data_IF_747605070168
#
_entry.id   IF_747605070168
#
_cell.length_a   1.000
_cell.length_b   1.000
_cell.length_c   1.000
_cell.angle_alpha   90.00
_cell.angle_beta   90.00
_cell.angle_gamma   90.00
#
_symmetry.space_group_name_H-M   'P 1'
#
loop_
_entity.id
_entity.type
_entity.pdbx_description
1 polymer ?
#
# COMPACT_ATOMS: atom_id res chain seq x y z
N UNK A 1 54.73 10.67 46.91
CA UNK A 1 54.94 10.09 45.46
C UNK A 1 54.04 8.64 46.09
N UNK A 2 52.94 8.53 46.12
CA UNK A 2 52.18 8.69 44.12
C UNK A 2 51.86 7.33 43.64
N UNK A 3 51.03 6.07 43.96
CA UNK A 3 50.25 5.27 43.31
C UNK A 3 48.57 5.47 43.43
N UNK A 4 48.10 5.30 42.17
CA UNK A 4 46.58 6.07 41.88
C UNK A 4 45.86 4.23 42.31
N UNK A 5 44.63 4.89 42.50
CA UNK A 5 43.05 4.08 42.72
C UNK A 5 42.91 3.46 41.76
N UNK A 6 42.79 2.08 41.68
CA UNK A 6 42.20 1.37 40.30
C UNK A 6 40.64 1.13 41.12
N UNK A 7 39.51 0.85 39.92
CA UNK A 7 38.02 0.36 40.18
C UNK A 7 36.95 1.15 38.85
N UNK A 8 36.54 0.83 38.26
CA UNK A 8 36.53 -0.43 37.50
C UNK A 8 36.01 0.26 36.50
N UNK A 9 36.12 -1.18 35.13
CA UNK A 9 35.86 -1.09 33.83
C UNK A 9 34.10 -1.37 33.67
N UNK A 10 33.51 -0.34 33.53
CA UNK A 10 31.82 -0.31 32.91
C UNK A 10 31.99 1.00 31.94
N UNK A 11 31.65 0.57 30.95
CA UNK A 11 30.64 1.58 29.92
C UNK A 11 31.00 1.32 28.26
N UNK A 12 30.51 1.06 27.50
CA UNK A 12 30.29 1.08 26.13
C UNK A 12 30.45 0.53 24.75
N UNK A 13 29.27 -0.17 25.21
CA UNK A 13 28.53 -1.33 23.89
C UNK A 13 27.44 -0.85 23.35
N UNK A 14 26.72 -0.18 23.50
CA UNK A 14 25.34 -0.58 22.41
C UNK A 14 25.29 -0.15 21.27
N UNK A 15 25.75 -1.45 20.92
CA UNK A 15 25.46 -1.87 19.29
C UNK A 15 24.52 -1.06 18.24
N UNK A 16 24.34 -0.23 17.69
CA UNK A 16 23.04 0.37 17.00
C UNK A 16 23.04 -1.02 15.88
N UNK A 17 22.21 -1.62 16.31
CA UNK A 17 21.17 -2.42 15.01
C UNK A 17 20.09 -1.67 14.64
N UNK A 18 20.46 -0.48 13.63
CA UNK A 18 19.42 -0.52 12.47
C UNK A 18 19.33 -1.35 11.26
N UNK A 19 18.73 -2.40 12.05
CA UNK A 19 18.35 -3.28 10.41
C UNK A 19 17.91 -2.31 9.47
N UNK A 20 19.21 -2.25 8.51
CA UNK A 20 18.53 -2.03 7.21
C UNK A 20 17.70 -2.81 6.07
N UNK A 21 16.45 -2.96 6.74
CA UNK A 21 15.43 -3.45 5.54
C UNK A 21 15.46 -2.44 4.36
N UNK A 22 16.10 -2.53 3.36
CA UNK A 22 16.66 -2.41 1.98
C UNK A 22 15.86 -3.09 1.06
N UNK A 23 14.80 -2.92 1.30
CA UNK A 23 13.41 -3.07 0.35
C UNK A 23 13.91 -2.12 -0.79
N UNK A 24 13.62 -2.62 -1.72
CA UNK A 24 13.89 -1.90 -3.07
C UNK A 24 12.69 -0.53 -2.99
N UNK A 25 12.38 0.29 -2.08
CA UNK A 25 11.68 1.01 -2.57
C UNK A 25 11.84 2.10 -3.35
N UNK A 26 11.10 2.76 -4.12
CA UNK A 26 11.26 3.31 -5.32
C UNK A 26 12.00 4.34 -4.97
N UNK A 27 13.53 3.96 -5.79
CA UNK A 27 14.94 4.66 -5.08
C UNK A 27 14.54 5.96 -5.96
N UNK A 28 15.29 7.24 -5.63
CA UNK A 28 15.60 8.33 -6.42
C UNK A 28 16.01 7.71 -7.86
N UNK A 29 15.74 8.48 -9.12
CA UNK A 29 16.17 8.45 -9.98
C UNK A 29 16.94 9.56 -10.10
N UNK A 30 18.47 9.25 -9.85
CA UNK A 30 19.26 10.99 -10.01
C UNK A 30 18.93 10.96 -11.79
N UNK A 31 18.06 12.12 -12.61
CA UNK A 31 18.37 12.51 -13.85
C UNK A 31 18.81 13.88 -13.04
N UNK A 32 20.41 14.03 -14.44
CA UNK A 32 20.85 15.43 -14.67
C UNK A 32 19.70 16.16 -14.22
N UNK A 33 20.67 17.11 -13.43
CA UNK A 33 20.18 18.88 -13.06
C UNK A 33 20.56 19.48 -14.46
N UNK A 34 19.30 19.54 -15.40
CA UNK A 34 19.50 20.28 -16.44
C UNK A 34 17.35 20.45 -17.29
N UNK A 35 16.71 20.59 -16.60
CA UNK A 35 15.59 21.23 -16.76
C UNK A 35 14.23 21.42 -16.19
N UNK A 36 15.18 21.62 -14.76
CA UNK A 36 14.04 21.83 -13.39
C UNK A 36 13.86 23.01 -13.23
N UNK A 37 12.21 23.22 -14.53
CA UNK A 37 11.58 24.34 -14.07
C UNK A 37 10.62 24.46 -12.65
N UNK A 38 11.22 24.95 -11.75
CA UNK A 38 10.37 24.62 -10.67
C UNK A 38 9.15 24.68 -9.96
N UNK A 39 8.84 23.76 -9.73
CA UNK A 39 7.98 22.88 -8.69
C UNK A 39 7.58 23.78 -7.79
N UNK A 40 7.78 24.88 -7.12
CA UNK A 40 7.50 25.46 -5.53
C UNK A 40 6.72 24.27 -4.72
N UNK A 41 7.23 24.61 -3.27
CA UNK A 41 6.38 24.42 -2.10
C UNK A 41 5.26 25.10 -1.92
N UNK A 42 4.17 24.07 -1.96
CA UNK A 42 2.44 24.55 -1.92
C UNK A 42 1.77 24.24 -3.34
N UNK A 43 1.79 23.17 -3.68
CA UNK A 43 0.53 22.67 -5.33
C UNK A 43 -0.09 21.75 -3.85
N UNK A 44 -1.35 22.80 -3.66
CA UNK A 44 -2.56 22.34 -3.25
C UNK A 44 -3.40 21.13 -3.76
N UNK A 45 -2.79 19.67 -3.46
CA UNK A 45 -2.54 18.82 -4.00
C UNK A 45 -4.04 18.48 -4.13
N UNK A 46 -5.39 18.90 -4.97
CA UNK A 46 -6.26 18.19 -4.73
C UNK A 46 -6.91 16.53 -4.96
N UNK A 47 -6.85 16.03 -4.12
CA UNK A 47 -7.33 14.71 -3.96
C UNK A 47 -8.78 14.16 -3.74
N UNK A 48 -9.75 15.50 -4.45
CA UNK A 48 -11.17 14.89 -4.71
C UNK A 48 -10.90 14.69 -6.32
N UNK A 49 -9.80 15.27 -7.63
CA UNK A 49 -10.39 14.62 -8.31
C UNK A 49 -10.15 13.65 -8.68
N UNK A 50 -8.63 12.72 -8.03
CA UNK A 50 -8.33 11.74 -7.92
C UNK A 50 -9.37 10.04 -7.29
N UNK A 51 -10.01 10.90 -6.30
CA UNK A 51 -11.01 9.98 -5.82
C UNK A 51 -12.68 9.78 -6.40
N UNK A 52 -12.89 10.56 -7.44
CA UNK A 52 -13.98 10.82 -8.47
C UNK A 52 -14.20 9.53 -9.06
N UNK A 53 -15.33 8.19 -8.50
CA UNK A 53 -15.22 7.18 -9.41
C UNK A 53 -16.13 7.61 -11.48
N UNK A 54 -15.32 6.89 -11.99
CA UNK A 54 -15.76 7.03 -13.16
C UNK A 54 -15.92 8.29 -13.78
N UNK A 55 -14.98 9.36 -13.30
CA UNK A 55 -15.14 11.14 -13.43
C UNK A 55 -14.25 10.96 -14.85
N UNK A 56 -14.18 12.30 -15.17
CA UNK A 56 -13.71 12.78 -16.46
C UNK A 56 -12.06 12.35 -16.12
N UNK A 57 -11.33 11.84 -17.33
CA UNK A 57 -10.43 11.49 -17.42
C UNK A 57 -8.72 12.95 -16.83
N UNK A 58 -8.07 12.54 -15.83
CA UNK A 58 -7.44 13.65 -15.46
C UNK A 58 -5.98 13.05 -15.77
N UNK A 59 -5.31 14.27 -16.15
CA UNK A 59 -3.64 14.68 -16.81
C UNK A 59 -3.08 13.45 -15.74
N UNK A 60 -1.91 12.54 -15.89
CA UNK A 60 -0.92 12.30 -14.88
C UNK A 60 0.05 12.20 -15.91
N UNK A 61 1.52 12.53 -15.08
CA UNK A 61 2.63 11.52 -15.92
C UNK A 61 3.05 9.91 -15.45
N UNK A 62 3.55 9.10 -15.75
CA UNK A 62 3.95 8.22 -15.83
C UNK A 62 5.43 7.79 -15.79
N UNK A 63 6.19 6.62 -15.17
CA UNK A 63 7.40 6.60 -15.09
C UNK A 63 7.24 5.18 -14.87
N UNK A 64 8.19 3.98 -14.91
CA UNK A 64 8.12 2.79 -14.06
C UNK A 64 9.65 2.77 -13.82
N UNK A 65 9.32 1.46 -12.30
CA UNK A 65 10.57 1.30 -11.77
C UNK A 65 10.79 -0.12 -11.71
N UNK A 66 11.84 -0.90 -11.40
CA UNK A 66 12.47 -2.26 -11.14
C UNK A 66 12.45 -2.77 -12.51
N UNK A 67 12.30 -4.51 -12.59
CA UNK A 67 12.29 -4.97 -13.79
C UNK A 67 11.24 -4.66 -14.88
N UNK A 68 11.53 -4.87 -16.05
CA UNK A 68 10.44 -4.71 -17.29
C UNK A 68 9.61 -5.79 -17.02
N UNK A 69 9.24 -6.84 -16.60
CA UNK A 69 8.55 -7.65 -16.70
C UNK A 69 8.29 -7.75 -15.18
N UNK A 70 8.69 -7.11 -14.04
CA UNK A 70 8.43 -7.36 -12.59
C UNK A 70 7.08 -6.49 -12.29
N UNK A 71 7.01 -6.68 -11.30
CA UNK A 71 5.77 -6.19 -9.84
C UNK A 71 6.24 -4.66 -9.56
N UNK A 72 7.26 -4.22 -10.05
CA UNK A 72 7.97 -2.72 -9.21
C UNK A 72 8.88 -3.41 -8.64
N UNK A 73 8.85 -3.01 -7.29
CA UNK A 73 10.22 -3.63 -5.92
C UNK A 73 10.77 -5.17 -6.73
N UNK A 74 11.72 -5.15 -6.12
CA UNK A 74 12.32 -6.69 -6.45
C UNK A 74 11.91 -7.39 -5.38
N UNK A 75 11.24 -6.99 -3.84
CA UNK A 75 10.71 -8.52 -3.28
C UNK A 75 9.57 -8.44 -3.43
N UNK A 76 9.16 -7.95 -4.68
CA UNK A 76 7.15 -7.97 -4.76
C UNK A 76 6.29 -7.66 -4.15
N UNK A 77 6.72 -6.51 -2.93
CA UNK A 77 5.96 -5.70 -2.18
C UNK A 77 5.55 -4.32 -2.46
N UNK A 78 5.78 -3.62 -1.59
CA UNK A 78 5.42 -1.91 -1.79
C UNK A 78 5.20 -1.49 -0.20
N UNK A 79 5.02 -0.22 -0.32
CA UNK A 79 4.63 0.41 1.21
C UNK A 79 3.41 0.74 1.42
N UNK A 80 2.24 -0.03 0.74
CA UNK A 80 1.25 -0.59 1.30
C UNK A 80 0.90 -2.06 2.16
N UNK A 81 2.53 -2.58 2.27
CA UNK A 81 2.30 -3.59 3.35
C UNK A 81 2.28 -5.07 1.94
N UNK A 82 1.41 -4.53 1.45
CA UNK A 82 1.03 -5.85 0.24
C UNK A 82 2.38 -6.75 -0.37
N UNK A 83 2.07 -8.04 -0.44
CA UNK A 83 3.07 -9.14 -1.02
C UNK A 83 2.60 -9.95 -1.70
N UNK A 84 3.64 -10.25 -2.64
CA UNK A 84 3.69 -10.89 -4.08
C UNK A 84 3.01 -10.54 -4.90
N UNK A 85 2.96 -9.35 -4.75
CA UNK A 85 2.16 -8.36 -6.20
C UNK A 85 2.23 -8.79 -7.56
N UNK A 86 3.38 -9.24 -7.64
CA UNK A 86 3.74 -10.14 -9.02
C UNK A 86 2.22 -10.94 -9.26
N UNK A 87 2.02 -11.48 -8.14
CA UNK A 87 0.85 -12.98 -8.16
C UNK A 87 -0.41 -12.52 -8.52
N UNK A 88 -1.46 -13.41 -8.70
CA UNK A 88 -2.69 -12.61 -8.49
C UNK A 88 -3.53 -12.52 -7.04
N UNK A 89 -4.11 -11.16 -6.47
CA UNK A 89 -4.91 -10.79 -8.17
C UNK A 89 -3.86 -9.51 -8.50
N UNK A 90 -2.74 -8.91 -8.03
CA UNK A 90 -2.37 -7.62 -8.63
C UNK A 90 -1.35 -7.78 -9.88
N UNK A 91 -0.95 -9.01 -10.11
CA UNK A 91 -0.85 -9.43 -11.22
C UNK A 91 0.47 -8.99 -12.04
N UNK A 92 0.91 -7.99 -11.13
CA UNK A 92 2.41 -7.00 -11.51
C UNK A 92 1.75 -5.61 -11.96
N UNK A 93 0.36 -5.41 -12.14
CA UNK A 93 -0.43 -4.28 -12.70
C UNK A 93 -0.27 -2.97 -11.08
N UNK A 94 0.36 -3.42 -10.53
CA UNK A 94 0.63 -2.37 -9.09
C UNK A 94 1.36 -0.59 -9.67
N UNK A 95 1.27 0.25 -9.00
CA UNK A 95 2.13 1.43 -9.29
C UNK A 95 2.31 2.08 -7.65
N UNK A 96 3.78 2.76 -7.75
CA UNK A 96 3.75 4.11 -6.82
C UNK A 96 2.78 5.02 -6.95
N UNK A 97 2.09 5.77 -6.21
CA UNK A 97 1.65 6.97 -6.46
C UNK A 97 2.28 7.77 -5.79
N UNK A 98 1.75 9.34 -5.68
CA UNK A 98 2.42 10.43 -5.33
C UNK A 98 1.07 11.03 -3.98
N UNK A 99 1.72 11.84 -3.68
CA UNK A 99 0.42 12.26 -2.56
C UNK A 99 -0.84 12.61 -2.78
N UNK A 100 -1.56 12.72 -3.62
CA UNK A 100 -3.23 12.50 -3.96
C UNK A 100 -3.09 11.37 -4.45
N UNK A 101 -2.41 10.84 -4.47
CA UNK A 101 -2.62 9.06 -4.77
C UNK A 101 -2.36 8.21 -3.53
N UNK A 102 -1.19 7.70 -3.40
CA UNK A 102 -1.21 7.01 -2.11
C UNK A 102 -1.91 7.64 -0.70
N UNK A 103 -1.65 9.22 -0.39
CA UNK A 103 -2.82 9.69 0.62
C UNK A 103 -2.46 8.90 2.16
N UNK A 104 -0.96 9.05 1.92
CA UNK A 104 0.31 8.55 3.61
C UNK A 104 -0.33 6.74 3.76
N UNK A 105 -0.64 5.89 2.92
CA UNK A 105 -1.34 4.86 3.01
C UNK A 105 -2.40 4.64 2.86
N UNK A 106 -3.35 5.48 2.87
CA UNK A 106 -5.15 5.54 2.91
C UNK A 106 -5.53 5.19 1.51
N UNK A 107 -4.66 5.68 0.51
CA UNK A 107 -4.60 4.81 -0.95
C UNK A 107 -4.06 3.75 -1.28
N UNK A 108 -3.49 2.60 -0.44
CA UNK A 108 -3.41 1.60 -0.40
C UNK A 108 -4.97 1.00 -1.33
N UNK A 109 -4.93 0.16 -2.34
CA UNK A 109 -5.46 -0.90 -3.09
C UNK A 109 -6.52 -0.26 -3.44
N UNK A 110 -6.16 1.29 -3.83
CA UNK A 110 -7.34 1.89 -5.16
C UNK A 110 -7.00 1.45 -6.20
N UNK A 111 -7.85 1.37 -7.34
CA UNK A 111 -7.95 1.16 -8.66
C UNK A 111 -7.48 2.06 -9.42
N UNK A 112 -7.31 2.41 -10.63
CA UNK A 112 -7.64 3.48 -11.45
C UNK A 112 -7.30 2.53 -12.57
N UNK A 113 -8.10 3.53 -13.79
CA UNK A 113 -8.05 2.82 -15.28
C UNK A 113 -6.60 4.20 -15.75
N UNK A 114 -5.82 3.71 -16.52
CA UNK A 114 -4.74 4.58 -17.16
C UNK A 114 -5.14 4.73 -18.80
N UNK A 115 -4.45 5.68 -19.42
CA UNK A 115 -4.34 4.92 -20.99
C UNK A 115 -3.11 6.08 -21.41
N UNK A 116 -2.70 6.02 -22.30
CA UNK A 116 -1.68 6.89 -22.87
C UNK A 116 -2.10 6.80 -24.51
N UNK A 117 -1.97 8.11 -24.96
CA UNK A 117 -2.07 8.41 -26.42
C UNK A 117 -1.31 9.10 -27.41
N UNK A 118 -0.31 9.78 -26.42
CA UNK A 118 0.65 10.87 -27.04
C UNK A 118 1.93 9.56 -27.68
N UNK A 119 2.90 9.13 -26.98
CA UNK A 119 3.41 8.73 -27.45
C UNK A 119 3.21 7.81 -28.39
N UNK A 120 4.10 7.26 -29.95
CA UNK A 120 3.95 6.96 -30.73
C UNK A 120 3.54 5.20 -30.68
N UNK A 121 3.49 4.46 -29.54
CA UNK A 121 3.91 3.31 -29.12
C UNK A 121 2.67 3.01 -28.33
N UNK A 122 2.20 3.74 -27.83
CA UNK A 122 0.84 3.70 -26.96
C UNK A 122 -0.20 3.27 -27.29
N UNK A 123 -1.19 2.11 -27.15
CA UNK A 123 -2.19 1.44 -27.81
C UNK A 123 -3.18 2.24 -27.36
N UNK A 124 -3.89 3.68 -27.26
CA UNK A 124 -4.87 4.34 -26.85
C UNK A 124 -5.65 3.31 -26.00
N UNK A 125 -5.48 2.11 -25.43
CA UNK A 125 -6.32 1.30 -24.81
C UNK A 125 -5.92 1.60 -23.04
N UNK A 126 -7.38 1.52 -22.58
CA UNK A 126 -7.12 1.52 -20.68
C UNK A 126 -7.18 0.77 -20.16
N UNK A 127 -5.78 0.35 -19.08
CA UNK A 127 -5.41 -0.48 -18.77
C UNK A 127 -5.85 -0.47 -16.99
N UNK A 128 -6.17 -1.65 -15.95
CA UNK A 128 -6.39 -1.04 -14.85
C UNK A 128 -4.99 -1.44 -14.10
N UNK A 129 -4.55 -0.53 -13.06
CA UNK A 129 -3.49 -0.21 -12.25
C UNK A 129 -4.28 -0.18 -10.91
N UNK A 130 -3.69 -0.84 -9.90
CA UNK A 130 -3.86 -0.53 -8.13
C UNK A 130 -2.65 -0.15 -7.60
N UNK A 131 -3.02 1.12 -6.43
CA UNK A 131 -1.63 1.54 -5.46
C UNK A 131 -1.19 0.60 -4.64
N UNK A 132 -0.19 0.26 -4.60
CA UNK A 132 0.44 -0.73 -4.00
C UNK A 132 1.57 -0.41 -3.44
N UNK A 133 2.13 1.08 -3.78
CA UNK A 133 3.59 1.47 -3.18
C UNK A 133 3.48 3.06 -2.90
N UNK A 134 4.63 3.77 -2.79
CA UNK A 134 4.38 5.23 -2.66
C UNK A 134 5.60 6.07 -3.36
N UNK A 135 5.27 7.02 -4.24
CA UNK A 135 6.89 7.91 -4.45
C UNK A 135 6.29 9.22 -4.43
N UNK A 136 6.70 9.82 -3.55
CA UNK A 136 6.31 11.08 -3.67
C UNK A 136 7.43 12.06 -4.41
N UNK A 137 7.81 11.72 -4.92
CA UNK A 137 8.73 12.84 -6.00
C UNK A 137 7.72 13.64 -6.75
N UNK A 138 8.24 14.86 -6.68
CA UNK A 138 7.60 15.83 -7.61
C UNK A 138 7.42 16.09 -9.30
N UNK A 139 7.12 14.81 -9.72
CA UNK A 139 7.57 14.80 -11.14
C UNK A 139 5.87 15.69 -12.02
N UNK A 140 4.77 15.46 -11.06
CA UNK A 140 3.51 15.68 -11.99
C UNK A 140 2.93 15.84 -11.09
N UNK A 141 1.68 16.64 -10.40
CA UNK A 141 0.18 16.81 -9.95
C UNK A 141 0.40 15.76 -9.62
N UNK A 142 -0.49 14.69 -10.39
CA UNK A 142 -0.26 12.94 -10.62
C UNK A 142 0.19 12.42 -10.89
N UNK A 143 1.24 11.55 -10.50
CA UNK A 143 2.76 10.90 -10.95
C UNK A 143 2.22 9.31 -10.34
N UNK A 144 1.71 8.46 -11.60
CA UNK A 144 2.12 7.12 -11.35
C UNK A 144 3.47 6.41 -11.64
N UNK A 145 4.09 5.96 -10.97
CA UNK A 145 5.26 4.87 -10.72
C UNK A 145 5.19 3.44 -11.34
N UNK A 146 4.73 3.70 -12.56
CA UNK A 146 4.45 2.09 -12.60
C UNK A 146 5.13 1.06 -12.49
N UNK A 147 4.90 -0.18 -12.33
CA UNK A 147 5.79 -1.56 -12.38
C UNK A 147 5.99 -1.75 -13.66
N UNK A 148 7.28 -1.98 -14.26
CA UNK A 148 7.47 -2.14 -15.53
C UNK A 148 6.30 -3.33 -16.59
N UNK A 149 6.07 -3.56 -16.21
CA UNK A 149 4.82 -4.94 -16.63
C UNK A 149 3.49 -3.82 -16.90
N UNK A 150 3.21 -3.37 -15.95
CA UNK A 150 2.07 -1.72 -15.87
C UNK A 150 2.28 -0.67 -17.06
N UNK A 151 3.61 -0.38 -17.45
CA UNK A 151 3.58 0.58 -18.13
C UNK A 151 3.75 -0.03 -19.25
N UNK A 152 4.46 -0.92 -19.51
CA UNK A 152 4.85 -1.93 -20.96
C UNK A 152 3.16 -2.43 -21.72
N UNK A 153 2.41 -2.87 -20.79
CA UNK A 153 1.09 -2.91 -21.32
C UNK A 153 0.28 -1.79 -21.60
N UNK A 154 0.62 -0.57 -21.54
CA UNK A 154 0.21 0.45 -22.10
C UNK A 154 0.71 0.24 -23.67
N UNK A 155 1.27 -0.27 -23.93
CA UNK A 155 1.98 -0.12 -25.36
C UNK A 155 0.78 -1.16 -26.51
N UNK A 156 1.05 -0.68 -27.65
CA UNK A 156 0.94 -1.31 -28.52
C UNK A 156 1.68 -3.25 -28.95
N UNK A 157 0.67 -4.09 -29.23
CA UNK A 157 1.28 -5.42 -29.13
C UNK A 157 2.58 -5.59 -29.80
N UNK A 158 4.00 -5.81 -29.32
CA UNK A 158 5.65 -6.01 -29.38
C UNK A 158 6.25 -4.97 -29.35
N UNK A 159 5.17 -3.93 -28.94
CA UNK A 159 6.20 -2.33 -28.36
C UNK A 159 6.54 -1.79 -26.90
N UNK A 160 6.08 -2.80 -26.51
CA UNK A 160 6.26 -2.97 -24.94
C UNK A 160 7.50 -2.06 -24.35
N UNK A 161 8.90 -2.90 -24.96
CA UNK A 161 10.12 -2.71 -24.53
C UNK A 161 10.44 -0.70 -25.05
N UNK A 162 9.71 -0.84 -26.21
CA UNK A 162 9.78 0.64 -26.90
C UNK A 162 9.06 2.21 -26.27
N UNK A 163 7.63 1.34 -25.79
CA UNK A 163 7.57 2.43 -24.85
C UNK A 163 8.01 2.42 -23.68
N UNK A 164 8.69 1.03 -22.72
CA UNK A 164 9.16 1.35 -21.28
C UNK A 164 10.90 2.41 -21.88
N UNK A 165 11.32 2.51 -22.73
CA UNK A 165 12.87 3.44 -23.30
C UNK A 165 12.42 4.99 -23.19
N UNK A 166 11.00 5.20 -23.46
CA UNK A 166 10.44 6.66 -23.44
C UNK A 166 11.04 6.83 -21.43
N UNK A 167 10.81 5.69 -21.13
CA UNK A 167 11.14 6.66 -19.41
C UNK A 167 9.95 7.07 -19.00
N UNK A 168 9.71 7.81 -19.44
CA UNK A 168 8.16 9.06 -18.84
C UNK A 168 7.41 9.62 -20.06
N UNK A 169 6.05 9.06 -19.53
CA UNK A 169 5.33 9.40 -20.61
C UNK A 169 4.19 9.91 -20.08
N UNK A 170 3.49 10.84 -20.99
CA UNK A 170 1.89 11.62 -20.32
C UNK A 170 0.44 10.91 -20.51
N UNK A 171 -0.13 10.17 -19.41
CA UNK A 171 -0.98 9.74 -19.25
C UNK A 171 -2.20 10.21 -19.05
N UNK A 172 -3.30 9.63 -18.96
CA UNK A 172 -4.88 9.90 -18.40
C UNK A 172 -5.49 9.05 -17.23
N UNK A 173 -5.97 9.45 -16.45
CA UNK A 173 -6.50 8.80 -15.25
C UNK A 173 -7.96 8.62 -15.09
N UNK A 174 -8.47 7.68 -14.12
CA UNK A 174 -9.60 7.75 -13.55
C UNK A 174 -9.53 7.06 -12.42
N UNK A 175 -10.49 6.92 -11.37
CA UNK A 175 -10.57 5.95 -10.32
C UNK A 175 -11.99 5.52 -10.95
N UNK A 176 -11.70 3.87 -10.82
CA UNK A 176 -12.31 2.82 -10.82
C UNK A 176 -12.76 2.12 -9.47
N UNK A 177 -13.75 1.45 -9.55
CA UNK A 177 -14.29 0.21 -8.50
C UNK A 177 -12.78 -0.77 -8.90
N UNK A 178 -12.24 -1.44 -7.48
CA UNK A 178 -11.48 -2.34 -7.67
C UNK A 178 -12.84 -3.69 -7.61
N UNK A 179 -12.01 -4.75 -8.35
CA UNK A 179 -12.25 -5.92 -8.69
C UNK A 179 -11.85 -7.35 -8.30
N UNK A 180 -11.66 -7.69 -7.33
CA UNK A 180 -10.84 -9.11 -6.72
C UNK A 180 -11.48 -10.44 -7.10
N UNK A 181 -12.44 -11.13 -8.40
CA UNK A 181 -12.89 -12.26 -8.97
C UNK A 181 -12.37 -13.10 -7.64
N UNK A 182 -13.45 -13.75 -7.11
CA UNK A 182 -13.36 -15.05 -6.29
C UNK A 182 -12.71 -14.84 -4.85
N UNK A 183 -12.35 -13.43 -4.76
CA UNK A 183 -11.40 -13.09 -3.05
C UNK A 183 -12.72 -12.76 -2.68
N UNK A 184 -12.55 -12.33 -1.01
CA UNK A 184 -12.98 -11.96 0.01
C UNK A 184 -11.85 -10.98 0.69
N UNK A 185 -12.38 -9.77 1.22
CA UNK A 185 -11.34 -9.18 2.10
C UNK A 185 -10.76 -10.10 3.18
N UNK A 186 -9.64 -10.05 3.44
CA UNK A 186 -8.63 -10.37 3.87
C UNK A 186 -8.00 -10.02 4.97
N UNK A 187 -7.51 -10.62 5.49
CA UNK A 187 -6.02 -10.00 7.45
C UNK A 187 -5.66 -10.93 7.63
N UNK A 188 -4.47 -9.54 7.04
CA UNK A 188 -3.29 -10.57 7.01
C UNK A 188 -2.54 -10.08 8.61
N UNK A 189 -2.44 -10.83 9.79
CA UNK A 189 -1.83 -10.80 10.85
C UNK A 189 -0.44 -10.56 10.94
N UNK A 190 0.14 -9.47 11.16
CA UNK A 190 1.63 -9.27 11.38
C UNK A 190 2.43 -9.60 11.79
N UNK A 191 3.95 -9.68 11.87
CA UNK A 191 4.54 -11.29 12.47
C UNK A 191 4.87 -10.86 13.64
N UNK A 192 5.17 -9.94 14.39
CA UNK A 192 5.47 -9.22 15.44
C UNK A 192 4.00 -8.95 16.63
N UNK A 193 2.65 -9.35 16.00
CA UNK A 193 1.77 -9.50 16.94
C UNK A 193 1.87 -10.33 18.03
N UNK A 194 1.15 -10.10 19.15
CA UNK A 194 1.17 -10.84 20.60
C UNK A 194 0.06 -10.16 21.65
N UNK A 195 -0.43 -11.16 22.40
CA UNK A 195 -1.85 -10.92 22.87
C UNK A 195 -1.66 -9.44 23.57
N UNK A 196 -0.39 -8.23 23.72
CA UNK A 196 -1.22 -7.25 24.16
C UNK A 196 -0.66 -6.37 22.91
N UNK A 197 -0.36 -6.63 21.68
CA UNK A 197 0.11 -5.73 20.33
C UNK A 197 -0.42 -6.27 19.42
N UNK A 198 -1.59 -6.07 18.43
CA UNK A 198 -1.87 -6.71 17.20
C UNK A 198 -1.98 -5.31 16.22
N UNK A 199 -1.48 -5.98 15.19
CA UNK A 199 -0.68 -5.49 14.01
C UNK A 199 -1.84 -6.61 12.68
N UNK A 200 -2.95 -5.88 12.12
CA UNK A 200 -2.97 -6.20 11.05
C UNK A 200 -3.29 -5.20 9.47
N UNK A 201 -2.97 -6.45 8.62
CA UNK A 201 -2.94 -5.83 7.00
C UNK A 201 -4.18 -6.06 6.46
N UNK A 202 -4.70 -5.16 6.05
CA UNK A 202 -6.31 -5.73 5.27
C UNK A 202 -5.90 -5.44 3.89
N UNK A 203 -6.42 -6.81 2.63
CA UNK A 203 -6.32 -7.22 1.32
C UNK A 203 -7.81 -7.19 0.86
N UNK A 204 -7.79 -6.81 -0.23
CA UNK A 204 -8.84 -7.30 -1.60
C UNK A 204 -10.11 -7.10 -1.16
N UNK A 205 -9.79 -5.85 -0.75
CA UNK A 205 -11.21 -4.86 -0.55
C UNK A 205 -11.54 -4.41 -1.73
N UNK A 206 -13.28 -5.09 -2.53
CA UNK A 206 -13.70 -4.63 -3.62
C UNK A 206 -14.14 -3.41 -3.36
N UNK A 207 -14.64 -2.63 -4.54
CA UNK A 207 -15.43 -1.08 -4.16
C UNK A 207 -14.02 -0.26 -4.53
N UNK A 208 -14.19 0.52 -3.36
CA UNK A 208 -13.12 1.70 -3.04
C UNK A 208 -11.38 1.36 -3.05
N UNK A 209 -11.43 0.09 -2.98
CA UNK A 209 -10.14 -0.56 -2.89
C UNK A 209 -9.22 -0.09 -1.75
N UNK A 210 -9.98 0.81 -0.94
CA UNK A 210 -8.98 1.27 0.30
C UNK A 210 -9.99 1.56 1.56
N UNK A 211 -8.84 1.53 3.04
CA UNK A 211 -9.69 1.40 4.41
C UNK A 211 -8.96 2.70 4.75
N UNK A 212 -9.92 3.36 5.20
CA UNK A 212 -9.54 4.50 5.90
C UNK A 212 -10.19 4.84 7.87
N UNK A 213 -10.63 3.42 8.29
CA UNK A 213 -11.00 3.28 9.70
C UNK A 213 -11.09 1.24 9.66
N UNK A 214 -10.38 0.94 10.59
CA UNK A 214 -10.14 -0.15 11.57
C UNK A 214 -10.45 -0.44 12.71
N UNK A 215 -11.58 -1.22 13.38
CA UNK A 215 -11.70 -1.23 14.35
C UNK A 215 -12.10 -3.07 15.16
N UNK A 216 -11.50 -3.19 16.18
CA UNK A 216 -11.48 -4.70 16.35
C UNK A 216 -11.95 -4.48 17.89
N UNK A 217 -13.05 -5.56 18.05
CA UNK A 217 -14.01 -6.04 18.73
C UNK A 217 -13.18 -7.37 19.19
N UNK A 218 -13.25 -7.75 20.59
CA UNK A 218 -12.82 -8.58 21.59
C UNK A 218 -14.16 -9.71 21.75
N UNK A 219 -13.72 -10.97 22.27
CA UNK A 219 -14.62 -12.23 22.82
C UNK A 219 -14.64 -11.87 24.15
N UNK A 220 -15.35 -12.39 24.97
CA UNK A 220 -15.30 -12.52 26.27
C UNK A 220 -14.55 -13.95 27.04
N UNK A 221 -14.21 -14.89 25.60
CA UNK A 221 -13.56 -15.91 25.87
C UNK A 221 -13.89 -16.86 24.65
N UNK A 222 -12.69 -17.88 24.58
CA UNK A 222 -12.89 -18.91 22.85
C UNK A 222 -13.65 -18.76 22.49
N UNK A 223 -14.97 -19.34 23.11
CA UNK A 223 -16.08 -19.29 22.54
C UNK A 223 -17.38 -19.00 23.24
N UNK A 224 -16.75 -17.55 23.58
CA UNK A 224 -18.35 -16.69 24.20
C UNK A 224 -18.68 -15.57 23.75
N UNK A 225 -20.14 -15.14 23.63
CA UNK A 225 -20.19 -14.06 22.90
C UNK A 225 -19.04 -12.87 23.23
N UNK A 226 -19.22 -12.21 21.50
CA UNK A 226 -18.96 -10.95 21.63
C UNK A 226 -19.18 -10.10 22.58
N UNK A 227 -18.15 -9.07 23.07
CA UNK A 227 -18.09 -8.07 24.11
C UNK A 227 -19.40 -7.00 23.28
N UNK A 228 -19.42 -6.36 22.37
CA UNK A 228 -20.45 -5.83 21.81
C UNK A 228 -19.41 -4.72 21.76
N UNK A 229 -18.09 -3.97 22.10
CA UNK A 229 -17.45 -2.84 22.05
C UNK A 229 -16.66 -2.99 20.84
N UNK A 230 -16.51 -1.97 20.28
CA UNK A 230 -15.42 -1.48 18.91
C UNK A 230 -14.36 -0.74 19.83
N UNK A 231 -13.14 -1.26 19.58
CA UNK A 231 -12.11 -0.15 19.84
C UNK A 231 -11.50 0.18 18.58
N UNK A 232 -11.14 1.44 18.13
CA UNK A 232 -10.62 1.72 17.02
C UNK A 232 -9.03 1.24 17.04
N UNK A 233 -8.95 1.10 15.90
CA UNK A 233 -7.07 0.98 15.55
C UNK A 233 -6.83 2.12 15.05
N UNK A 234 -5.01 1.85 15.53
CA UNK A 234 -4.47 3.08 14.46
C UNK A 234 -3.81 2.72 13.17
N UNK A 235 -3.51 3.70 12.35
CA UNK A 235 -3.25 3.59 11.33
C UNK A 235 -1.19 3.58 11.36
N UNK A 236 -0.54 2.59 10.96
CA UNK A 236 0.70 2.25 11.80
C UNK A 236 1.46 2.63 9.85
N UNK A 237 1.08 2.01 9.29
CA UNK A 237 2.16 2.27 7.62
C UNK A 237 0.89 1.65 6.38
N UNK A 238 0.97 2.29 5.25
CA UNK A 238 0.66 1.32 4.78
C UNK A 238 -1.05 1.09 4.74
N UNK A 239 -1.45 0.12 4.36
CA UNK A 239 -2.92 -0.27 4.77
C UNK A 239 -2.44 -1.05 6.07
N UNK A 240 -1.56 -0.44 6.81
CA UNK A 240 -1.27 -2.07 8.06
C UNK A 240 -2.14 -1.49 9.70
N UNK A 241 -2.73 -1.61 10.09
CA UNK A 241 -3.37 -0.82 11.61
C UNK A 241 -3.28 -1.75 12.74
N UNK A 242 -2.84 -1.23 13.82
CA UNK A 242 -2.23 -1.61 14.70
C UNK A 242 -3.02 -1.15 15.97
N UNK A 243 -3.07 -1.79 17.11
CA UNK A 243 -3.49 -1.72 18.27
C UNK A 243 -2.88 -2.27 19.45
N UNK A 244 -2.61 -1.12 20.62
CA UNK A 244 -1.85 -1.58 21.66
C UNK A 244 -2.01 -1.12 22.72
N UNK A 245 -2.32 -2.75 23.69
CA UNK A 245 -2.87 -2.65 24.89
C UNK A 245 -2.60 -2.69 26.39
N UNK A 246 -2.96 -2.46 27.22
CA UNK A 246 -2.41 -2.66 28.42
C UNK A 246 -3.06 -3.87 29.18
N UNK A 247 -3.68 -4.67 28.65
CA UNK A 247 -4.48 -6.26 28.81
C UNK A 247 -3.81 -7.46 28.00
N UNK A 248 -4.33 -8.85 28.33
CA UNK A 248 -4.26 -9.75 27.52
C UNK A 248 -5.43 -9.46 26.36
N UNK A 249 -5.70 -9.03 24.73
CA UNK A 249 -6.53 -9.02 24.12
C UNK A 249 -6.97 -10.71 24.36
N UNK A 250 -8.78 -10.68 24.22
CA UNK A 250 -9.41 -11.54 24.23
C UNK A 250 -10.19 -12.17 23.05
N UNK A 251 -9.45 -13.03 22.15
CA UNK A 251 -9.57 -13.55 20.87
C UNK A 251 -10.89 -14.67 21.19
N UNK A 252 -11.53 -15.21 19.76
CA UNK A 252 -11.89 -14.79 18.71
C UNK A 252 -11.72 -13.04 18.53
N UNK A 253 -11.22 -12.28 17.30
CA UNK A 253 -11.29 -11.12 16.83
C UNK A 253 -12.59 -11.10 16.18
N UNK A 254 -13.55 -10.32 16.03
CA UNK A 254 -14.18 -9.09 14.71
C UNK A 254 -13.11 -7.74 14.34
N UNK A 255 -13.54 -7.68 13.14
CA UNK A 255 -12.93 -6.63 12.78
C UNK A 255 -14.12 -6.29 12.05
N UNK A 256 -13.94 -4.55 11.83
CA UNK A 256 -15.17 -3.59 11.43
C UNK A 256 -13.86 -2.51 10.28
N UNK A 257 -14.17 -2.47 9.38
CA UNK A 257 -13.64 -1.58 8.33
C UNK A 257 -14.33 -0.60 7.35
N UNK A 258 -14.19 0.50 7.23
CA UNK A 258 -14.69 1.26 6.57
C UNK A 258 -13.81 1.71 6.00
N UNK A 259 -14.37 2.38 3.96
CA UNK A 259 -13.82 2.56 3.15
C UNK A 259 -13.80 3.95 3.08
N UNK A 260 -13.52 4.42 1.87
CA UNK A 260 -13.04 6.25 2.38
C UNK A 260 -14.57 6.95 1.23
N UNK A 261 -15.30 6.29 1.24
CA UNK A 261 -17.08 6.57 0.78
C UNK A 261 -17.83 6.09 1.72
N UNK A 262 -17.07 5.84 3.12
CA UNK A 262 -18.08 5.78 4.18
C UNK A 262 -18.92 4.55 5.10
N UNK A 263 -18.36 3.37 3.53
CA UNK A 263 -19.01 1.94 3.32
C UNK A 263 -18.77 1.60 4.56
N UNK A 264 -19.47 0.19 5.09
CA UNK A 264 -18.41 -0.13 6.59
C UNK A 264 -19.28 -1.93 6.32
N UNK A 265 -17.98 -2.63 6.58
CA UNK A 265 -18.16 -3.98 6.67
C UNK A 265 -17.27 -4.62 7.63
N UNK A 266 -18.51 -5.82 8.82
CA UNK A 266 -17.76 -6.14 9.52
C UNK A 266 -17.40 -7.83 9.83
N UNK A 267 -16.28 -7.87 9.76
CA UNK A 267 -15.73 -9.73 9.43
C UNK A 267 -15.85 -10.19 10.70
N UNK A 268 -16.52 -11.11 11.37
CA UNK A 268 -16.97 -11.45 12.51
C UNK A 268 -16.27 -12.42 13.33
N UNK A 269 -15.77 -12.44 14.29
CA UNK A 269 -14.72 -13.50 14.30
C UNK A 269 -13.56 -13.89 13.39
N UNK A 270 -13.29 -13.44 12.91
CA UNK A 270 -12.51 -13.99 11.81
C UNK A 270 -10.79 -13.52 11.93
N UNK A 271 -10.47 -13.42 13.34
CA UNK A 271 -8.87 -13.99 13.76
C UNK A 271 -9.60 -14.95 15.07
N UNK A 272 -9.25 -16.06 14.88
CA UNK A 272 -9.70 -17.13 15.47
C UNK A 272 -9.09 -17.13 17.08
N UNK A 273 -9.17 -17.76 17.81
CA UNK A 273 -8.92 -17.86 19.80
C UNK A 273 -7.26 -18.58 19.26
N UNK A 274 -7.01 -19.27 18.46
CA UNK A 274 -5.37 -19.63 18.16
C UNK A 274 -4.92 -19.26 17.34
N UNK A 275 -5.02 -17.75 17.04
CA UNK A 275 -4.44 -17.14 15.97
C UNK A 275 -2.95 -16.89 16.04
N UNK A 276 -2.18 -16.83 15.15
CA UNK A 276 -0.74 -16.86 14.99
C UNK A 276 -0.07 -15.39 14.05
N UNK A 277 0.54 -14.95 14.55
CA UNK A 277 1.59 -14.23 13.87
C UNK A 277 1.91 -14.60 12.49
N UNK A 278 2.16 -13.60 11.93
CA UNK A 278 2.40 -13.60 9.96
C UNK A 278 1.79 -15.02 9.28
N UNK A 279 0.17 -14.26 9.84
CA UNK A 279 -0.65 -15.74 9.41
C UNK A 279 -2.13 -14.81 8.29
N UNK A 280 -2.14 -15.16 7.44
CA UNK A 280 -3.44 -14.91 6.64
C UNK A 280 -4.83 -15.33 6.80
N UNK A 281 -5.83 -14.61 7.47
CA UNK A 281 -7.11 -15.19 7.49
C UNK A 281 -7.95 -14.66 6.89
N UNK A 282 -8.77 -15.71 5.69
CA UNK A 282 -9.87 -14.90 5.18
C UNK A 282 -11.25 -14.72 5.72
N UNK A 283 -12.03 -13.71 4.89
CA UNK A 283 -13.34 -13.84 5.41
C UNK A 283 -14.35 -14.00 4.84
N UNK A 284 -15.30 -13.69 5.05
CA UNK A 284 -16.62 -14.33 3.90
C UNK A 284 -17.45 -12.70 3.92
N UNK A 285 -16.57 -11.83 3.80
CA UNK A 285 -17.50 -10.21 3.14
C UNK A 285 -16.74 -9.74 2.39
N UNK A 286 -17.38 -8.84 1.51
CA UNK A 286 -17.01 -7.99 0.42
C UNK A 286 -17.80 -6.73 0.15
N UNK A 287 -17.03 -6.12 -0.32
CA UNK A 287 -17.88 -4.74 -0.29
C UNK A 287 -18.64 -5.16 -2.06
N UNK A 288 -19.53 -4.67 -2.22
CA UNK A 288 -20.67 -4.32 -3.01
C UNK A 288 -21.38 -2.86 -4.03
#
# INVERSE_FOLDING_TARGET
MGALSSLPAAAAAALLLLSLLAGGHCREAQLHVGDADAAGAGENYNTSDAAVYWGPWQKARATWYGQPNGAGPDDNGGACGFKHTNQYPFMSMGSCGNQPLFKDGKGCGSCYKIRCTKDKSCSGKAESVIITDMNYYPVSKYHFDLSGTAFGRLAKPGLNDKLRHSGIIDIEFTRVPCEFPGLKVGFHVEEYSNPVYFAVLVEYEDGDGDVVQVDLMESKMARGPATGRWTPMRESWGNVWRLDTNHRMQAPFSIRIRNESGKTLVARNVIPANWRPNTFYRSFVQYS
#
